data_IF_838409395786
#
_entry.id   IF_838409395786
#
_cell.length_a   1.000
_cell.length_b   1.000
_cell.length_c   1.000
_cell.angle_alpha   90.00
_cell.angle_beta   90.00
_cell.angle_gamma   90.00
#
_symmetry.space_group_name_H-M   'P 1'
#
loop_
_entity.id
_entity.type
_entity.pdbx_description
1 polymer ?
#
# COMPACT_ATOMS: atom_id res chain seq x y z
N UNK A 1 4.36 -10.03 -11.07
CA UNK A 1 3.63 -9.78 -9.40
C UNK A 1 3.55 -10.73 -8.78
N UNK A 2 3.52 -12.15 -8.68
CA UNK A 2 3.66 -12.72 -7.03
C UNK A 2 5.22 -12.61 -6.24
N UNK A 3 6.02 -12.93 -7.16
CA UNK A 3 7.94 -12.52 -6.84
C UNK A 3 7.83 -11.37 -5.85
N UNK A 4 7.17 -10.24 -6.79
CA UNK A 4 6.87 -8.83 -6.28
C UNK A 4 6.47 -8.88 -5.07
N UNK A 5 5.45 -9.01 -4.68
CA UNK A 5 4.37 -9.43 -3.78
C UNK A 5 5.29 -10.12 -2.49
N UNK A 6 6.07 -11.20 -2.80
CA UNK A 6 6.62 -11.83 -1.90
C UNK A 6 7.74 -10.65 -1.09
N UNK A 7 8.30 -10.21 -2.23
CA UNK A 7 9.82 -9.34 -1.35
C UNK A 7 8.54 -8.28 -1.45
N UNK A 8 7.83 -7.35 -1.43
CA UNK A 8 7.24 -6.63 -0.53
C UNK A 8 6.79 -6.93 0.68
N UNK A 9 6.16 -8.04 0.49
CA UNK A 9 5.95 -8.54 2.49
C UNK A 9 7.16 -8.73 3.23
N UNK A 10 7.94 -9.75 2.35
CA UNK A 10 9.21 -9.89 3.32
C UNK A 10 10.28 -8.45 3.73
N UNK A 11 10.43 -7.49 2.76
CA UNK A 11 11.13 -5.93 3.36
C UNK A 11 9.51 -5.31 4.56
N UNK A 12 8.18 -5.54 4.24
CA UNK A 12 7.45 -5.65 5.67
C UNK A 12 7.52 -6.16 6.51
N UNK A 13 7.90 -6.96 6.38
CA UNK A 13 8.34 -8.07 7.51
C UNK A 13 9.33 -7.53 8.81
N UNK A 14 10.72 -7.49 8.04
CA UNK A 14 11.71 -7.25 8.44
C UNK A 14 12.03 -5.34 9.10
N UNK A 15 10.74 -4.90 8.35
CA UNK A 15 10.67 -3.44 8.77
C UNK A 15 11.17 -2.19 7.62
N UNK A 16 11.87 -3.07 7.05
CA UNK A 16 12.15 -1.81 5.94
C UNK A 16 11.39 -1.29 4.65
N UNK A 17 9.87 -0.37 5.23
CA UNK A 17 9.44 0.07 4.54
C UNK A 17 9.77 1.07 3.89
N UNK A 18 10.57 1.60 3.48
CA UNK A 18 10.87 1.96 2.27
C UNK A 18 11.43 1.01 1.16
N UNK A 19 12.13 -0.14 1.10
CA UNK A 19 12.43 -0.74 0.40
C UNK A 19 10.94 -1.57 -0.17
N UNK A 20 10.27 -2.29 1.31
CA UNK A 20 8.81 -2.41 0.75
C UNK A 20 7.89 -1.33 -0.22
N UNK A 21 8.14 -0.33 0.25
CA UNK A 21 7.15 0.67 -1.18
C UNK A 21 8.01 0.69 -2.50
N UNK A 22 9.19 0.35 -2.56
CA UNK A 22 9.74 0.49 -3.73
C UNK A 22 9.11 -1.16 -3.85
N UNK A 23 9.27 -2.13 -3.58
CA UNK A 23 9.23 -3.59 -4.74
C UNK A 23 7.06 -3.06 -4.73
N UNK A 24 6.13 -2.65 -3.90
CA UNK A 24 5.08 -2.57 -4.08
C UNK A 24 4.93 -1.49 -5.13
N UNK A 25 5.60 -0.25 -5.53
CA UNK A 25 5.76 0.36 -6.41
C UNK A 25 5.90 -0.10 -7.95
N UNK A 26 7.02 -0.88 -8.26
CA UNK A 26 7.12 -2.35 -8.68
C UNK A 26 6.06 -2.78 -9.64
N UNK A 27 5.49 -3.52 -8.41
CA UNK A 27 4.60 -4.79 -8.29
C UNK A 27 3.51 -3.80 -8.90
N UNK A 28 2.58 -2.40 -8.95
CA UNK A 28 1.57 -1.96 -9.48
C UNK A 28 2.19 -1.52 -10.89
N UNK A 29 3.43 -1.41 -11.14
CA UNK A 29 4.11 -0.78 -12.41
C UNK A 29 3.45 -2.28 -13.25
N UNK A 30 3.97 -3.56 -12.83
CA UNK A 30 3.85 -4.79 -13.86
C UNK A 30 2.09 -4.69 -13.63
N UNK A 31 1.48 -4.51 -12.71
CA UNK A 31 0.05 -5.09 -12.61
C UNK A 31 -0.48 -3.89 -11.80
N UNK A 32 -1.66 -3.14 -12.80
CA UNK A 32 -2.18 -2.08 -11.87
C UNK A 32 -3.44 -2.63 -11.57
N UNK A 33 -3.96 -3.75 -11.95
CA UNK A 33 -5.26 -4.34 -11.45
C UNK A 33 -5.52 -4.63 -10.10
N UNK A 34 -4.38 -4.94 -9.54
CA UNK A 34 -4.75 -5.76 -8.34
C UNK A 34 -4.24 -4.41 -7.11
N UNK A 35 -6.01 -4.77 -6.17
CA UNK A 35 -5.87 -3.31 -5.11
C UNK A 35 -4.92 -3.85 -4.05
N UNK A 36 -4.46 -5.01 -3.72
CA UNK A 36 -3.45 -5.28 -2.87
C UNK A 36 -2.48 -4.77 -2.97
N UNK A 37 -1.86 -4.21 -4.06
CA UNK A 37 -0.25 -3.38 -4.57
C UNK A 37 -0.07 -2.28 -3.52
N UNK A 38 -0.92 -1.15 -4.20
CA UNK A 38 -1.40 0.02 -3.30
C UNK A 38 -2.11 -0.39 -1.87
N UNK A 39 -2.75 -1.06 -1.60
CA UNK A 39 -3.16 -1.29 -0.63
C UNK A 39 -1.82 -1.35 0.72
N UNK A 40 -0.98 -2.78 0.38
CA UNK A 40 -0.16 -2.95 1.17
C UNK A 40 1.39 -1.52 1.13
N UNK A 41 1.18 -0.85 0.18
CA UNK A 41 2.21 0.36 0.12
C UNK A 41 1.69 1.77 1.19
N UNK A 42 0.60 1.62 0.99
CA UNK A 42 -0.82 2.32 1.85
C UNK A 42 0.37 2.23 3.74
N UNK A 43 0.22 0.64 3.80
CA UNK A 43 0.81 0.72 4.73
C UNK A 43 2.06 0.74 5.18
N UNK A 44 2.70 0.59 4.16
CA UNK A 44 4.32 1.29 4.56
C UNK A 44 4.27 2.48 4.41
N UNK A 45 3.85 3.10 3.62
CA UNK A 45 3.78 4.54 4.33
C UNK A 45 3.24 5.56 5.76
N UNK A 46 1.89 4.78 5.93
CA UNK A 46 1.20 4.62 6.80
C UNK A 46 3.18 4.77 8.35
N UNK A 47 3.68 3.81 8.04
CA UNK A 47 4.89 3.66 8.84
C UNK A 47 5.84 4.27 8.50
N UNK A 48 6.21 5.02 7.47
CA UNK A 48 6.78 6.22 7.24
C UNK A 48 6.09 7.58 7.74
N UNK A 49 5.18 7.36 8.04
CA UNK A 49 4.61 8.75 8.50
C UNK A 49 4.47 9.53 7.21
N UNK A 50 4.14 8.84 5.95
CA UNK A 50 3.97 9.62 4.30
C UNK A 50 2.19 9.72 4.54
N UNK A 51 1.48 10.34 5.24
CA UNK A 51 0.07 9.80 5.18
C UNK A 51 -0.80 10.45 4.16
N UNK A 52 -0.26 11.90 3.25
CA UNK A 52 -1.23 12.26 2.51
C UNK A 52 -0.53 11.05 0.75
N UNK A 53 0.56 10.40 0.98
CA UNK A 53 0.56 9.08 -0.29
C UNK A 53 0.04 7.92 0.34
N UNK A 54 -0.27 7.58 1.33
CA UNK A 54 -1.38 6.44 1.54
C UNK A 54 -2.30 6.95 1.69
N UNK A 55 -3.16 7.84 2.04
CA UNK A 55 -4.61 7.94 1.46
C UNK A 55 -5.23 8.00 -0.05
N UNK A 56 -3.82 8.50 -0.77
CA UNK A 56 -3.89 8.20 -2.20
C UNK A 56 -3.86 6.82 -2.52
N UNK A 57 -3.18 5.80 -2.05
CA UNK A 57 -2.73 4.36 -2.46
C UNK A 57 -3.99 3.91 -1.90
N UNK A 58 -4.39 4.05 -0.95
CA UNK A 58 -6.36 3.93 0.07
C UNK A 58 -7.07 3.77 -0.95
N UNK A 59 -7.27 5.30 -1.51
CA UNK A 59 -8.25 5.52 -2.60
C UNK A 59 -8.27 4.72 -4.38
N UNK A 60 -7.10 4.58 -4.13
CA UNK A 60 -6.48 3.49 -5.82
C UNK A 60 -6.98 2.46 -5.47
N UNK A 61 -6.59 1.77 -3.96
CA UNK A 61 -7.30 0.58 -3.91
C UNK A 61 -8.63 0.07 -3.73
N UNK A 62 -9.01 1.16 -3.11
CA UNK A 62 -10.76 0.90 -3.27
C UNK A 62 -11.77 1.32 -4.90
N UNK A 63 -11.01 1.87 -5.37
CA UNK A 63 -11.22 1.98 -6.88
C UNK A 63 -11.45 1.08 -7.36
N UNK A 64 -10.07 -0.16 -7.48
CA UNK A 64 -10.39 -1.47 -7.89
C UNK A 64 -10.98 -2.13 -7.28
N UNK A 65 -11.20 -2.40 -5.65
CA UNK A 65 -11.67 -3.08 -4.89
C UNK A 65 -12.96 -1.89 -3.92
N UNK A 66 -14.10 -1.92 -3.93
CA UNK A 66 -14.64 -1.19 -3.54
C UNK A 66 -15.05 -1.19 -2.24
N UNK A 67 -14.97 -3.08 -1.96
CA UNK A 67 -15.19 -3.72 -0.50
C UNK A 67 -14.35 -3.72 0.19
N UNK A 68 -13.49 -3.23 -0.18
CA UNK A 68 -11.94 -3.69 0.92
C UNK A 68 -12.17 -2.86 1.96
N UNK A 69 -12.73 -3.13 3.60
CA UNK A 69 -12.32 -2.74 4.46
C UNK A 69 -10.79 -2.57 5.02
N UNK A 70 -10.18 -3.12 4.49
CA UNK A 70 -8.49 -2.41 5.26
C UNK A 70 -8.29 -1.30 4.67
N UNK A 71 -8.82 -1.29 3.56
CA UNK A 71 -8.55 0.55 2.54
C UNK A 71 -9.49 1.51 3.10
N UNK A 72 -10.39 1.20 3.40
CA UNK A 72 -11.32 2.64 4.11
C UNK A 72 -10.46 2.62 5.34
N UNK A 73 -10.20 1.61 6.72
CA UNK A 73 -9.60 1.82 7.64
C UNK A 73 -7.97 2.36 8.00
N UNK A 74 -7.55 2.08 6.69
CA UNK A 74 -5.89 2.59 6.71
C UNK A 74 -6.43 4.00 6.08
N UNK A 75 -7.30 4.26 4.96
CA UNK A 75 -7.30 5.58 4.75
C UNK A 75 -7.81 6.53 6.12
N UNK A 76 -9.07 6.26 6.53
CA UNK A 76 -9.19 6.78 7.91
C UNK A 76 -8.19 7.18 8.33
N UNK A 77 -7.48 6.13 8.83
CA UNK A 77 -6.30 6.65 9.53
C UNK A 77 -5.28 7.60 9.31
N UNK A 78 -4.89 7.68 7.98
CA UNK A 78 -4.08 9.19 7.53
C UNK A 78 -4.67 9.95 7.21
N UNK A 79 -6.34 10.35 6.80
CA UNK A 79 -6.98 11.37 7.16
C UNK A 79 -6.92 12.05 8.50
N UNK A 80 -6.70 11.23 9.70
CA UNK A 80 -6.37 11.37 10.78
C UNK A 80 -5.55 12.53 11.27
N UNK A 81 -4.50 11.96 10.24
CA UNK A 81 -3.31 12.21 10.64
C UNK A 81 -2.44 12.89 9.81
N UNK A 82 -3.25 13.70 8.74
CA UNK A 82 -3.05 14.76 7.80
C UNK A 82 -2.98 16.05 9.06
#
# INVERSE_FOLDING_TARGET
>A
ARAVREQGNAAYASGDYQEATEHYTRAIGYDATEAIFPLNRAACLLKLKKFAEAERDCSAALALDPHNHKAYFRRGVSRAAL
#
